data_IF_601263937895
#
_entry.id   IF_601263937895
#
_cell.length_a   1.000
_cell.length_b   1.000
_cell.length_c   1.000
_cell.angle_alpha   90.00
_cell.angle_beta   90.00
_cell.angle_gamma   90.00
#
_symmetry.space_group_name_H-M   'P 1'
#
loop_
_entity.id
_entity.type
_entity.pdbx_description
1 polymer ?
#
# COMPACT_ATOMS: atom_id res chain seq x y z
N UNK A 1 29.41 48.97 -7.17
CA UNK A 1 29.38 49.81 -6.06
C UNK A 1 28.71 49.51 -5.08
N UNK A 2 28.92 49.72 -3.72
CA UNK A 2 28.80 49.53 -3.05
C UNK A 2 28.01 48.86 -1.98
N UNK A 3 28.66 47.70 -0.99
CA UNK A 3 29.39 47.95 -0.06
C UNK A 3 29.46 47.08 1.32
N UNK A 4 29.49 46.44 2.25
CA UNK A 4 29.33 45.41 2.84
C UNK A 4 29.14 46.37 4.28
N UNK A 5 28.17 45.72 5.32
CA UNK A 5 28.31 45.90 6.36
C UNK A 5 28.08 44.51 7.93
N UNK A 6 29.26 43.62 8.23
CA UNK A 6 29.44 42.95 8.89
C UNK A 6 28.82 43.47 10.37
N UNK A 7 28.34 42.76 10.96
CA UNK A 7 28.34 42.84 12.96
C UNK A 7 28.89 41.86 13.14
N UNK A 8 29.88 41.47 13.85
CA UNK A 8 30.71 40.63 15.10
C UNK A 8 29.61 41.18 16.46
N UNK A 9 29.52 40.74 17.14
CA UNK A 9 29.63 41.00 18.57
C UNK A 9 29.74 39.05 19.30
N UNK A 10 30.97 38.65 20.29
CA UNK A 10 31.42 39.11 21.00
C UNK A 10 31.21 38.65 22.42
N UNK A 11 31.78 37.30 22.90
CA UNK A 11 32.44 36.28 23.49
C UNK A 11 31.99 37.15 25.33
N UNK A 12 30.77 36.17 26.29
CA UNK A 12 31.64 36.01 27.57
C UNK A 12 31.18 35.08 28.40
N UNK A 13 32.84 34.77 28.68
CA UNK A 13 33.08 33.80 29.32
C UNK A 13 32.75 34.49 30.96
N UNK A 14 31.86 33.45 31.69
CA UNK A 14 32.07 33.16 33.48
C UNK A 14 32.51 32.18 33.90
N UNK A 15 33.49 32.26 34.94
CA UNK A 15 34.29 31.00 34.92
C UNK A 15 33.52 31.05 36.36
N UNK A 16 33.03 29.86 36.95
CA UNK A 16 33.11 29.80 38.39
C UNK A 16 33.01 28.14 39.09
N UNK A 17 34.38 28.85 39.99
CA UNK A 17 35.18 28.03 40.99
C UNK A 17 34.35 27.37 41.64
N UNK A 18 33.65 25.83 41.96
CA UNK A 18 32.90 25.50 42.90
C UNK A 18 33.26 23.75 43.01
N UNK A 19 33.79 23.79 44.71
CA UNK A 19 34.61 22.45 45.23
C UNK A 19 33.52 20.93 44.74
N UNK A 20 34.52 20.47 44.44
CA UNK A 20 34.58 18.84 44.55
C UNK A 20 33.77 18.03 46.04
N UNK A 21 32.56 17.42 45.78
CA UNK A 21 32.18 16.76 46.67
C UNK A 21 32.74 15.24 45.84
N UNK A 22 32.78 13.85 46.42
CA UNK A 22 33.04 12.47 46.11
C UNK A 22 31.66 11.96 45.87
N UNK A 23 31.10 11.43 44.37
CA UNK A 23 30.12 11.06 44.14
C UNK A 23 29.91 9.19 44.38
N UNK A 24 28.89 8.91 45.09
CA UNK A 24 28.58 7.93 45.33
C UNK A 24 28.40 7.28 43.99
N UNK A 25 28.95 5.91 43.47
CA UNK A 25 28.88 4.88 42.82
C UNK A 25 27.15 4.34 42.72
N UNK A 26 26.42 4.94 41.97
CA UNK A 26 24.78 4.71 41.41
C UNK A 26 25.36 3.41 40.81
N UNK A 27 25.21 2.20 40.90
CA UNK A 27 25.08 1.07 40.40
C UNK A 27 23.34 1.49 39.16
N UNK A 28 23.61 2.03 38.01
CA UNK A 28 23.12 1.46 36.97
C UNK A 28 22.97 0.03 36.51
N UNK A 29 21.96 -0.56 37.04
CA UNK A 29 21.69 -1.88 36.42
C UNK A 29 20.79 -1.17 35.27
N UNK A 30 21.43 -0.79 33.93
CA UNK A 30 20.79 -1.17 32.79
C UNK A 30 19.79 -1.99 32.57
N UNK A 31 18.83 -2.38 33.22
CA UNK A 31 17.99 -3.33 32.12
C UNK A 31 17.77 -2.91 30.71
N UNK A 32 18.38 -3.39 30.03
CA UNK A 32 18.25 -3.16 28.63
C UNK A 32 16.86 -4.25 28.68
N UNK A 33 15.56 -3.55 28.64
CA UNK A 33 14.43 -4.09 28.22
C UNK A 33 14.45 -4.70 26.95
N UNK A 34 14.60 -5.74 27.02
CA UNK A 34 14.88 -6.58 25.22
C UNK A 34 13.47 -7.11 25.25
N UNK A 35 12.05 -6.31 25.50
CA UNK A 35 11.05 -6.87 25.25
C UNK A 35 11.25 -6.69 23.50
N UNK A 36 11.32 -7.76 22.72
CA UNK A 36 11.23 -8.02 21.36
C UNK A 36 9.87 -6.89 20.45
N UNK A 37 10.01 -6.32 19.86
CA UNK A 37 8.91 -5.24 19.57
C UNK A 37 7.82 -6.60 18.85
N UNK A 38 6.64 -6.46 19.67
CA UNK A 38 5.67 -7.36 18.67
C UNK A 38 4.99 -6.52 18.09
N UNK A 39 4.89 -6.88 16.45
CA UNK A 39 4.20 -5.91 15.91
C UNK A 39 2.77 -6.59 15.92
N UNK A 40 1.78 -5.87 15.73
CA UNK A 40 0.37 -6.55 15.48
C UNK A 40 0.09 -6.55 13.73
N UNK A 41 -0.68 -7.34 13.54
CA UNK A 41 -0.83 -7.50 12.03
C UNK A 41 -1.54 -6.55 11.12
N UNK A 42 -0.83 -6.41 10.30
CA UNK A 42 -1.20 -5.36 9.65
C UNK A 42 -2.97 -6.07 8.93
N UNK A 43 -3.73 -5.64 9.26
CA UNK A 43 -5.29 -6.18 8.78
C UNK A 43 -5.47 -5.98 7.87
N UNK A 44 -5.07 -5.16 6.80
CA UNK A 44 -5.84 -4.79 5.15
C UNK A 44 -4.98 -4.25 4.90
N UNK A 45 -4.81 -4.17 3.34
CA UNK A 45 -4.13 -3.84 2.04
C UNK A 45 -4.80 -2.75 1.63
N UNK A 46 -4.14 -1.31 1.56
CA UNK A 46 -5.05 -0.65 0.62
C UNK A 46 -3.99 0.30 -0.12
N UNK A 47 -4.27 0.58 -1.21
CA UNK A 47 -3.55 1.43 -2.29
C UNK A 47 -4.36 3.02 -2.56
N UNK A 48 -3.59 3.78 -2.73
CA UNK A 48 -3.72 5.30 -3.45
C UNK A 48 -3.83 5.49 -4.44
N UNK A 49 -4.81 5.41 -5.22
CA UNK A 49 -4.79 6.34 -6.55
C UNK A 49 -5.36 7.80 -7.01
N UNK A 50 -4.65 8.59 -7.56
CA UNK A 50 -4.80 9.89 -7.40
C UNK A 50 -5.45 10.41 -9.02
N UNK A 51 -6.52 11.10 -8.79
CA UNK A 51 -7.63 11.67 -9.88
C UNK A 51 -7.75 13.32 -9.96
N UNK A 52 -7.54 13.77 -11.83
CA UNK A 52 -8.04 15.02 -11.20
C UNK A 52 -9.52 14.50 -11.81
N UNK A 53 -10.06 13.38 -12.03
CA UNK A 53 -11.80 13.89 -11.78
C UNK A 53 -12.10 12.64 -11.08
N UNK A 54 -11.98 12.89 -9.87
CA UNK A 54 -12.21 11.84 -8.63
C UNK A 54 -13.98 11.43 -8.81
N UNK A 55 -15.01 12.37 -9.20
CA UNK A 55 -16.05 11.99 -9.29
C UNK A 55 -16.17 10.91 -10.46
N UNK A 56 -15.76 10.86 -11.61
CA UNK A 56 -15.80 9.94 -12.41
C UNK A 56 -15.03 9.03 -12.06
N UNK A 57 -14.05 8.88 -11.36
CA UNK A 57 -13.46 7.75 -11.14
C UNK A 57 -14.49 6.74 -10.29
N UNK A 58 -14.73 7.75 -8.94
CA UNK A 58 -15.53 6.76 -8.44
C UNK A 58 -17.02 6.64 -8.57
N UNK A 59 -17.29 7.49 -9.70
CA UNK A 59 -18.76 6.50 -10.36
C UNK A 59 -18.13 5.30 -11.08
N UNK A 60 -16.80 5.03 -11.46
CA UNK A 60 -16.70 3.77 -12.46
C UNK A 60 -16.10 2.63 -11.37
N UNK A 61 -15.63 3.05 -10.31
CA UNK A 61 -15.65 2.03 -9.88
C UNK A 61 -17.10 1.08 -8.26
N UNK A 62 -17.67 2.29 -8.40
CA UNK A 62 -19.01 1.96 -7.62
C UNK A 62 -19.74 1.47 -8.37
N UNK A 63 -20.50 2.21 -10.22
CA UNK A 63 -21.57 1.76 -10.42
C UNK A 63 -20.76 0.40 -12.06
N UNK A 64 -19.44 0.76 -12.46
CA UNK A 64 -19.18 -0.42 -13.44
C UNK A 64 -18.83 -1.54 -12.46
N UNK A 65 -17.84 -1.08 -11.36
CA UNK A 65 -16.97 -2.31 -11.01
C UNK A 65 -17.69 -3.11 -9.40
N UNK A 66 -18.86 -2.29 -8.98
CA UNK A 66 -19.82 -2.30 -8.36
C UNK A 66 -19.04 -2.24 -6.55
N UNK A 67 -17.82 -1.85 -6.14
CA UNK A 67 -16.91 -1.78 -5.05
C UNK A 67 -17.83 -0.99 -4.34
N UNK A 68 -18.24 -1.13 -3.27
CA UNK A 68 -18.67 -0.51 -1.95
C UNK A 68 -17.77 0.69 -1.40
N UNK A 69 -18.37 1.72 -1.73
CA UNK A 69 -18.06 3.05 -1.15
C UNK A 69 -17.87 3.11 0.84
N UNK A 70 -16.37 2.46 1.27
CA UNK A 70 -16.28 1.90 2.40
C UNK A 70 -16.71 3.51 3.63
N UNK A 71 -16.04 4.63 2.95
CA UNK A 71 -15.52 5.72 3.86
C UNK A 71 -15.41 6.54 2.51
N UNK A 72 -16.22 7.95 2.84
CA UNK A 72 -16.38 9.18 1.84
C UNK A 72 -15.53 10.39 2.99
N UNK A 73 -14.57 10.99 2.30
CA UNK A 73 -13.59 12.16 2.91
C UNK A 73 -14.46 13.72 2.53
N UNK A 74 -14.46 13.44 1.00
CA UNK A 74 -14.91 14.59 -0.07
C UNK A 74 -13.43 14.24 -1.09
N UNK A 75 -12.28 14.51 -0.38
CA UNK A 75 -11.42 14.61 -1.46
C UNK A 75 -10.95 13.18 -1.56
N UNK A 76 -11.51 12.16 -0.90
CA UNK A 76 -10.88 10.91 -0.82
C UNK A 76 -11.98 9.56 -0.45
N UNK A 77 -12.15 8.78 -1.32
CA UNK A 77 -13.03 7.57 -1.71
C UNK A 77 -12.49 6.53 -1.31
N UNK A 78 -12.60 5.89 -0.52
CA UNK A 78 -12.21 4.15 0.02
C UNK A 78 -13.23 3.60 -0.18
N UNK A 79 -12.74 2.40 -1.26
CA UNK A 79 -13.35 1.62 -1.88
C UNK A 79 -13.36 0.15 -1.48
N UNK A 80 -13.76 -0.50 -0.95
CA UNK A 80 -13.71 -2.33 -0.54
C UNK A 80 -14.37 -2.91 -1.72
N UNK A 81 -12.53 -3.60 -1.77
CA UNK A 81 -12.19 -4.13 -3.16
C UNK A 81 -12.76 -6.12 -2.56
N UNK A 82 -11.66 -6.51 -1.45
CA UNK A 82 -11.73 -7.83 -1.02
C UNK A 82 -12.00 -7.82 0.18
N UNK A 83 -11.87 -8.78 0.78
CA UNK A 83 -12.54 -9.05 2.74
C UNK A 83 -11.55 -8.15 3.45
N UNK A 84 -10.36 -7.76 2.70
CA UNK A 84 -9.05 -7.41 4.19
C UNK A 84 -8.82 -6.60 3.21
N UNK A 85 -9.06 -5.75 1.50
CA UNK A 85 -8.46 -5.28 0.39
C UNK A 85 -9.29 -3.67 0.27
N UNK A 86 -8.60 -2.60 0.09
CA UNK A 86 -9.33 -1.39 -0.50
C UNK A 86 -8.36 -1.35 -1.63
N UNK A 87 -9.22 0.28 -2.10
CA UNK A 87 -8.89 1.06 -2.84
C UNK A 87 -8.80 2.90 -2.39
N UNK A 88 -8.18 3.73 -2.10
CA UNK A 88 -8.21 4.70 -1.88
C UNK A 88 -8.43 5.47 -3.25
N UNK A 89 -9.49 5.95 -3.75
CA UNK A 89 -9.32 7.33 -5.12
C UNK A 89 -9.20 8.93 -4.42
N UNK A 90 -8.26 9.03 -4.59
CA UNK A 90 -7.69 10.52 -3.99
C UNK A 90 -7.88 11.57 -5.29
N UNK A 91 -8.20 12.89 -4.86
CA UNK A 91 -7.94 14.15 -5.49
C UNK A 91 -6.92 14.41 -5.51
N UNK A 92 -6.21 14.33 -6.49
CA UNK A 92 -5.07 15.11 -6.83
C UNK A 92 -4.42 16.38 -6.49
N UNK A 93 -5.83 17.52 -5.90
CA UNK A 93 -5.14 18.99 -5.47
C UNK A 93 -5.02 18.21 -3.81
N UNK A 94 -5.40 17.55 -3.22
CA UNK A 94 -5.45 17.00 -1.94
C UNK A 94 -4.68 15.74 -1.60
N UNK A 95 -3.76 15.21 -2.48
CA UNK A 95 -3.00 14.04 -2.62
C UNK A 95 -1.89 14.42 -2.31
N UNK A 96 -1.10 13.47 -2.25
CA UNK A 96 0.63 13.36 -1.89
C UNK A 96 0.90 13.56 -3.64
N UNK A 97 0.77 13.22 -4.68
CA UNK A 97 1.31 12.58 -5.87
C UNK A 97 0.27 13.47 -6.66
N UNK A 98 0.97 13.86 -8.11
CA UNK A 98 0.37 14.69 -8.95
C UNK A 98 -0.03 14.06 -10.13
N UNK A 99 -1.16 14.55 -11.53
CA UNK A 99 -2.03 14.02 -12.15
C UNK A 99 -0.97 13.80 -13.30
N UNK A 100 0.20 15.00 -13.51
CA UNK A 100 1.52 14.54 -14.59
C UNK A 100 2.41 13.20 -14.14
N UNK A 101 2.30 12.42 -12.70
CA UNK A 101 3.28 11.68 -12.38
C UNK A 101 2.73 10.48 -13.13
N UNK A 102 3.58 9.39 -13.47
CA UNK A 102 3.25 8.47 -13.82
C UNK A 102 2.63 6.86 -13.05
N UNK A 103 1.76 6.66 -14.08
CA UNK A 103 0.88 5.09 -13.12
C UNK A 103 1.39 3.97 -13.61
N UNK A 104 2.71 3.49 -12.83
CA UNK A 104 3.72 2.91 -13.15
C UNK A 104 3.04 1.68 -11.76
N UNK A 105 1.96 1.13 -12.00
CA UNK A 105 1.34 0.50 -10.86
C UNK A 105 0.39 -0.36 -11.44
N UNK A 106 -0.51 -1.93 -11.24
CA UNK A 106 -1.51 -2.38 -11.61
C UNK A 106 -1.80 -3.15 -10.23
N UNK A 107 -3.28 -2.88 -10.34
CA UNK A 107 -3.90 -3.66 -9.04
C UNK A 107 -4.75 -4.90 -9.56
N UNK A 108 -4.29 -5.78 -9.31
CA UNK A 108 -4.75 -7.00 -9.42
C UNK A 108 -5.96 -7.33 -8.64
N UNK A 109 -7.41 -7.97 -9.36
CA UNK A 109 -8.01 -7.70 -8.55
C UNK A 109 -8.49 -9.65 -8.80
N UNK A 110 -8.38 -10.49 -7.64
CA UNK A 110 -8.03 -12.05 -8.19
C UNK A 110 -9.25 -12.25 -7.57
N UNK A 111 -10.11 -13.08 -8.74
CA UNK A 111 -10.62 -13.78 -9.20
C UNK A 111 -11.61 -14.61 -9.74
N UNK A 112 -11.99 -15.88 -9.43
CA UNK A 112 -11.89 -17.45 -10.39
C UNK A 112 -13.14 -17.08 -11.22
N UNK A 113 -13.97 -15.64 -11.85
CA UNK A 113 -14.78 -15.66 -12.42
C UNK A 113 -14.34 -14.94 -13.39
N UNK A 114 -13.02 -15.14 -13.93
CA UNK A 114 -12.57 -14.23 -15.12
C UNK A 114 -13.84 -13.92 -16.59
N UNK A 115 -13.99 -14.90 -16.70
CA UNK A 115 -14.93 -14.98 -17.63
C UNK A 115 -16.16 -14.04 -17.91
N UNK A 116 -16.37 -14.13 -16.62
CA UNK A 116 -18.07 -13.61 -16.58
C UNK A 116 -17.53 -12.02 -15.79
N UNK A 117 -16.51 -11.61 -15.48
CA UNK A 117 -15.90 -10.58 -15.04
C UNK A 117 -15.60 -9.69 -16.70
N UNK A 118 -14.93 -10.50 -17.71
CA UNK A 118 -15.00 -10.13 -19.12
C UNK A 118 -15.79 -9.64 -19.76
N UNK A 119 -16.87 -10.37 -19.72
CA UNK A 119 -18.26 -10.33 -20.75
C UNK A 119 -18.75 -8.64 -19.49
N UNK A 120 -18.45 -9.16 -18.50
CA UNK A 120 -19.30 -7.82 -17.68
C UNK A 120 -18.25 -6.68 -17.76
N UNK A 121 -17.22 -6.20 -18.40
CA UNK A 121 -16.50 -4.67 -18.85
C UNK A 121 -16.59 -5.00 -20.16
N UNK A 122 -17.17 -5.81 -20.91
CA UNK A 122 -16.96 -5.71 -22.69
C UNK A 122 -18.56 -4.86 -22.25
N UNK A 123 -19.41 -5.58 -21.57
CA UNK A 123 -20.97 -4.88 -21.76
C UNK A 123 -21.11 -3.66 -21.42
N UNK A 124 -20.12 -2.93 -20.20
CA UNK A 124 -19.99 -1.69 -20.46
C UNK A 124 -18.85 -0.89 -20.61
N UNK A 125 -18.19 -1.47 -22.12
CA UNK A 125 -17.60 -0.45 -23.01
C UNK A 125 -16.04 0.04 -22.12
N UNK A 126 -15.94 -0.80 -21.33
CA UNK A 126 -14.67 -0.89 -20.39
C UNK A 126 -13.28 -1.05 -21.17
N UNK A 127 -11.96 0.46 -21.65
CA UNK A 127 -10.80 -0.45 -22.31
C UNK A 127 -10.63 -1.32 -21.92
N UNK A 128 -9.51 -2.38 -22.95
CA UNK A 128 -9.08 -3.86 -22.46
C UNK A 128 -7.63 -3.04 -23.04
N UNK A 129 -6.88 -3.30 -21.98
CA UNK A 129 -5.06 -3.24 -22.67
C UNK A 129 -4.86 -4.74 -22.86
N UNK A 130 -5.55 -5.83 -22.75
CA UNK A 130 -5.74 -7.49 -23.13
C UNK A 130 -6.64 -8.11 -22.95
N UNK A 131 -6.78 -9.20 -24.09
CA UNK A 131 -8.03 -9.40 -24.07
C UNK A 131 -7.86 -10.70 -23.15
N UNK A 132 -9.00 -11.46 -22.63
CA UNK A 132 -9.10 -12.87 -21.47
C UNK A 132 -7.97 -14.03 -22.09
N UNK A 133 -6.87 -14.10 -21.22
CA UNK A 133 -6.33 -15.64 -21.71
C UNK A 133 -6.76 -16.76 -20.57
N UNK A 134 -6.68 -17.63 -21.18
CA UNK A 134 -7.06 -18.95 -20.12
C UNK A 134 -6.59 -20.05 -20.91
N UNK A 135 -5.22 -20.83 -20.19
CA UNK A 135 -4.23 -21.39 -20.84
C UNK A 135 -4.41 -22.96 -19.72
N UNK A 136 -4.63 -23.92 -20.40
CA UNK A 136 -4.39 -25.52 -19.56
C UNK A 136 -3.00 -25.57 -19.35
N UNK A 137 -2.60 -25.55 -18.13
CA UNK A 137 -1.42 -25.69 -17.30
C UNK A 137 -0.94 -24.53 -17.54
N UNK A 138 -1.41 -23.49 -17.59
CA UNK A 138 -0.96 -21.79 -16.97
C UNK A 138 -0.89 -21.89 -15.89
N UNK A 139 0.37 -20.86 -14.97
CA UNK A 139 0.50 -20.43 -13.48
C UNK A 139 -0.71 -19.16 -13.40
N UNK A 140 -1.10 -18.51 -14.28
CA UNK A 140 -2.32 -17.52 -14.05
C UNK A 140 -2.75 -17.80 -15.60
N UNK A 141 -4.08 -17.16 -15.29
CA UNK A 141 -5.12 -16.53 -16.27
C UNK A 141 -5.72 -15.46 -15.44
N UNK A 142 -5.88 -14.70 -16.96
CA UNK A 142 -6.50 -12.82 -16.78
C UNK A 142 -6.69 -12.57 -17.76
N UNK A 143 -6.89 -10.86 -17.67
CA UNK A 143 -6.66 -10.22 -18.64
C UNK A 143 -6.70 -8.40 -18.42
N UNK A 144 -6.33 -7.34 -18.57
CA UNK A 144 -6.22 -6.16 -17.91
C UNK A 144 -7.12 -5.40 -18.60
N UNK A 145 -8.01 -4.23 -17.96
CA UNK A 145 -8.77 -3.37 -18.44
C UNK A 145 -7.66 -2.22 -17.85
N UNK A 146 -8.11 -0.88 -18.38
CA UNK A 146 -7.95 0.73 -17.61
C UNK A 146 -8.73 1.14 -17.17
N UNK A 147 -8.67 1.77 -16.31
CA UNK A 147 -9.54 2.53 -15.75
C UNK A 147 -9.60 4.07 -16.50
N UNK A 148 -10.45 4.93 -16.22
CA UNK A 148 -10.96 6.10 -16.45
C UNK A 148 -9.90 7.15 -16.66
N UNK A 149 -9.02 7.21 -15.97
CA UNK A 149 -7.37 7.70 -16.27
C UNK A 149 -6.23 6.82 -16.14
N UNK A 150 -6.33 6.12 -16.71
CA UNK A 150 -5.50 5.11 -17.08
C UNK A 150 -4.45 4.38 -15.92
N UNK A 151 -4.95 4.30 -14.94
CA UNK A 151 -4.96 3.22 -14.24
C UNK A 151 -5.21 1.48 -14.64
N UNK A 152 -4.18 0.59 -14.73
CA UNK A 152 -4.17 -0.69 -14.64
C UNK A 152 -5.22 -1.53 -13.78
N UNK A 153 -6.18 -2.04 -14.36
CA UNK A 153 -6.75 -3.08 -13.23
C UNK A 153 -6.37 -4.68 -14.15
N UNK A 154 -5.54 -5.77 -13.46
CA UNK A 154 -5.81 -6.94 -13.71
C UNK A 154 -6.27 -7.30 -13.12
N UNK A 155 -7.80 -8.32 -13.84
CA UNK A 155 -8.14 -9.65 -13.32
C UNK A 155 -7.81 -10.84 -14.24
N UNK A 156 -7.62 -11.63 -12.87
CA UNK A 156 -6.11 -13.00 -12.83
C UNK A 156 -6.95 -13.78 -11.63
N UNK A 157 -6.41 -14.77 -12.07
CA UNK A 157 -6.57 -16.36 -11.20
C UNK A 157 -5.21 -16.30 -11.10
N UNK A 158 -4.55 -17.33 -9.87
CA UNK A 158 -3.72 -18.14 -9.59
C UNK A 158 -3.91 -19.44 -9.80
N UNK A 159 -3.45 -20.50 -11.08
CA UNK A 159 -3.99 -21.82 -11.11
C UNK A 159 -2.66 -22.36 -10.14
N UNK A 160 -3.52 -24.00 -10.11
CA UNK A 160 -2.71 -25.28 -9.21
C UNK A 160 -1.38 -25.36 -10.10
N UNK A 161 -0.50 -24.73 -9.69
CA UNK A 161 0.82 -24.53 -10.52
C UNK A 161 2.57 -24.76 -9.84
N UNK A 162 3.11 -25.15 -10.01
CA UNK A 162 4.48 -25.29 -9.25
C UNK A 162 5.00 -23.98 -8.35
N UNK A 163 4.69 -23.02 -9.45
CA UNK A 163 4.92 -21.40 -8.94
C UNK A 163 4.48 -20.90 -8.07
N UNK A 164 2.73 -21.65 -7.63
CA UNK A 164 1.76 -21.10 -6.73
C UNK A 164 1.49 -22.21 -5.97
N UNK A 165 2.48 -23.23 -5.20
CA UNK A 165 2.61 -24.29 -4.30
C UNK A 165 1.93 -23.35 -2.60
N UNK A 166 2.26 -22.07 -3.04
CA UNK A 166 2.23 -21.21 -1.06
C UNK A 166 1.16 -20.50 -1.31
N UNK A 167 0.64 -19.93 -2.49
CA UNK A 167 -0.19 -19.04 -2.84
C UNK A 167 -1.50 -19.52 -3.26
N UNK A 168 -1.79 -20.32 -3.78
CA UNK A 168 -3.37 -21.37 -3.93
C UNK A 168 -3.92 -22.08 -3.20
N UNK A 169 -3.16 -22.18 -2.25
CA UNK A 169 -4.07 -22.79 -1.08
C UNK A 169 -4.67 -22.02 -0.46
N UNK A 170 -3.89 -20.59 0.11
CA UNK A 170 -4.12 -19.10 0.59
C UNK A 170 -5.67 -18.89 0.13
N UNK A 171 -5.38 -18.95 -1.26
CA UNK A 171 -6.24 -18.09 -2.25
C UNK A 171 -7.59 -19.48 -2.16
N UNK A 172 -7.97 -20.53 -1.70
CA UNK A 172 -8.73 -21.57 -1.99
C UNK A 172 -9.82 -21.14 -1.13
N UNK A 173 -9.54 -20.88 0.31
CA UNK A 173 -9.83 -20.73 1.46
C UNK A 173 -10.62 -19.72 1.52
N UNK A 174 -10.55 -18.37 0.83
CA UNK A 174 -11.07 -17.33 1.25
C UNK A 174 -12.54 -17.16 0.26
N UNK A 175 -13.00 -16.85 1.28
CA UNK A 175 -15.01 -16.88 0.41
C UNK A 175 -14.54 -15.14 -0.23
N UNK A 176 -14.97 -14.76 -1.16
CA UNK A 176 -14.93 -13.68 -2.11
C UNK A 176 -15.79 -12.80 -1.80
N UNK A 177 -15.59 -11.25 -1.60
CA UNK A 177 -16.42 -10.11 -1.82
C UNK A 177 -17.32 -10.39 -2.36
N UNK A 178 -18.53 -10.20 -2.27
CA UNK A 178 -20.25 -9.99 -3.09
C UNK A 178 -20.38 -8.79 -2.89
N UNK A 179 -21.15 -8.18 -3.61
CA UNK A 179 -22.28 -6.91 -3.46
C UNK A 179 -23.22 -6.93 -4.12
N UNK A 180 -24.47 -6.38 -3.07
CA UNK A 180 -25.28 -5.80 -3.94
C UNK A 180 -25.95 -5.23 -5.38
N UNK A 181 -24.24 -4.32 -5.48
CA UNK A 181 -24.42 -3.24 -6.67
C UNK A 181 -23.68 -3.83 -8.13
N UNK A 182 -23.11 -5.26 -7.89
CA UNK A 182 -22.81 -5.56 -8.99
C UNK A 182 -23.37 -7.45 -8.89
N UNK A 183 -23.67 -8.26 -10.42
CA UNK A 183 -24.06 -9.64 -10.47
C UNK A 183 -23.73 -10.26 -9.31
N UNK A 184 -23.77 -11.77 -8.92
CA UNK A 184 -23.37 -12.02 -7.53
C UNK A 184 -22.36 -13.17 -7.97
N UNK A 185 -22.53 -13.22 -9.18
CA UNK A 185 -21.07 -14.28 -10.03
C UNK A 185 -19.44 -13.43 -10.44
N UNK A 186 -19.49 -12.24 -9.64
CA UNK A 186 -18.41 -11.13 -10.33
C UNK A 186 -17.93 -11.66 -8.79
N UNK A 187 -17.69 -12.05 -7.79
CA UNK A 187 -16.85 -12.11 -6.68
C UNK A 187 -15.27 -11.49 -6.83
N UNK A 188 -15.01 -11.30 -5.63
CA UNK A 188 -13.21 -11.26 -5.87
C UNK A 188 -12.73 -11.47 -4.49
N UNK A 189 -12.02 -12.52 -4.73
CA UNK A 189 -10.99 -13.18 -3.23
C UNK A 189 -9.96 -12.05 -2.64
N UNK A 190 -8.97 -11.74 -3.47
CA UNK A 190 -7.83 -10.81 -3.19
C UNK A 190 -7.21 -9.90 -4.25
N UNK A 191 -6.69 -9.23 -3.41
CA UNK A 191 -5.68 -8.22 -4.54
C UNK A 191 -4.43 -8.33 -4.61
N UNK A 192 -3.62 -8.02 -6.01
CA UNK A 192 -2.06 -7.74 -5.48
C UNK A 192 -2.16 -6.31 -6.17
N UNK A 193 -1.23 -5.68 -5.59
CA UNK A 193 -0.21 -4.41 -6.06
C UNK A 193 1.17 -5.01 -6.60
N UNK A 194 0.85 -4.61 -7.86
CA UNK A 194 1.96 -4.50 -8.86
C UNK A 194 2.62 -3.58 -8.75
N UNK A 195 4.15 -3.52 -7.92
CA UNK A 195 4.92 -2.61 -7.95
C UNK A 195 6.42 -2.71 -9.72
N UNK A 196 6.97 -1.86 -9.91
CA UNK A 196 7.59 -2.13 -10.89
C UNK A 196 9.06 -1.41 -10.96
N UNK A 197 10.09 -1.88 -10.68
CA UNK A 197 11.65 -2.06 -10.31
C UNK A 197 12.35 -2.17 -11.24
N UNK A 198 13.54 -1.34 -11.32
CA UNK A 198 14.60 -1.77 -12.44
C UNK A 198 15.02 -2.59 -11.96
N UNK A 199 15.26 -2.74 -10.24
CA UNK A 199 16.34 -4.32 -9.71
C UNK A 199 15.43 -4.45 -8.84
N UNK A 200 15.20 -5.91 -8.87
CA UNK A 200 14.43 -6.40 -7.97
C UNK A 200 15.21 -7.01 -6.26
N UNK A 201 16.13 -7.09 -6.66
CA UNK A 201 17.03 -7.55 -5.42
C UNK A 201 17.25 -6.34 -3.62
N UNK A 202 17.16 -5.01 -4.27
CA UNK A 202 16.76 -4.59 -2.68
C UNK A 202 15.80 -4.32 -2.37
N UNK A 203 14.26 -4.67 -3.17
CA UNK A 203 13.34 -4.32 -2.89
C UNK A 203 12.81 -5.50 -2.95
N UNK A 204 13.09 -6.95 -2.93
CA UNK A 204 12.71 -8.26 -2.35
C UNK A 204 13.59 -8.06 -0.82
N UNK A 205 14.54 -8.06 -0.32
CA UNK A 205 15.36 -7.72 0.63
C UNK A 205 14.57 -7.13 1.72
N UNK A 206 13.83 -5.63 1.13
CA UNK A 206 13.53 -4.76 1.70
C UNK A 206 11.58 -5.23 2.25
N UNK A 207 11.09 -5.78 1.13
CA UNK A 207 9.82 -6.44 1.95
C UNK A 207 9.68 -7.68 2.54
N UNK A 208 10.90 -8.33 2.13
CA UNK A 208 11.36 -9.75 3.50
C UNK A 208 11.00 -8.93 5.03
N UNK A 209 11.95 -7.56 4.66
CA UNK A 209 12.42 -7.31 6.46
C UNK A 209 11.40 -6.57 6.41
N UNK A 210 10.19 -5.79 5.55
CA UNK A 210 9.33 -4.93 6.36
C UNK A 210 8.20 -5.56 6.94
N UNK A 211 7.71 -6.44 6.29
CA UNK A 211 6.61 -7.58 6.35
C UNK A 211 6.64 -8.55 7.22
N UNK A 212 8.48 -9.47 7.57
CA UNK A 212 8.39 -10.74 8.20
C UNK A 212 7.70 -11.62 7.31
N UNK A 213 7.26 -11.35 6.17
CA UNK A 213 6.72 -13.03 5.34
C UNK A 213 7.67 -13.38 4.86
N UNK A 214 7.08 -14.63 4.08
CA UNK A 214 8.09 -15.43 3.15
C UNK A 214 7.39 -15.10 1.70
N UNK A 215 8.11 -15.03 0.97
CA UNK A 215 8.24 -15.29 -0.12
C UNK A 215 6.80 -16.04 -1.02
N UNK A 216 5.68 -16.06 -1.75
CA UNK A 216 5.22 -17.17 -1.92
C UNK A 216 5.17 -17.59 -3.33
N UNK A 217 5.53 -16.69 -4.07
CA UNK A 217 5.69 -16.37 -5.54
C UNK A 217 6.85 -16.14 -6.00
N UNK A 218 7.71 -16.97 -6.62
CA UNK A 218 9.13 -16.68 -7.66
C UNK A 218 8.89 -17.16 -8.76
N UNK A 219 8.86 -16.09 -9.63
CA UNK A 219 8.94 -16.12 -11.04
C UNK A 219 9.84 -15.98 -11.58
N UNK A 220 11.27 -15.46 -10.98
CA UNK A 220 12.32 -15.05 -11.16
C UNK A 220 12.81 -13.50 -11.49
N UNK A 221 10.74 -12.93 -12.49
CA UNK A 221 10.72 -11.13 -12.64
C UNK A 221 9.83 -10.89 -12.00
N UNK A 222 9.24 -12.08 -11.46
CA UNK A 222 7.93 -11.19 -10.68
C UNK A 222 8.09 -12.13 -9.17
N UNK A 223 7.36 -11.55 -8.12
CA UNK A 223 7.69 -11.83 -6.49
C UNK A 223 6.32 -11.59 -5.96
N UNK A 224 5.72 -12.28 -5.18
CA UNK A 224 4.37 -12.05 -4.14
C UNK A 224 4.33 -12.14 -2.72
N UNK A 225 4.54 -11.09 -2.23
CA UNK A 225 4.47 -11.17 -0.58
C UNK A 225 3.37 -11.11 -0.05
N UNK A 226 2.72 -11.77 0.87
CA UNK A 226 1.96 -11.56 1.29
C UNK A 226 1.69 -10.68 2.77
N UNK A 227 0.76 -9.02 2.32
CA UNK A 227 0.74 -8.27 3.12
C UNK A 227 -0.32 -8.49 4.46
N UNK A 228 -1.31 -8.01 4.15
CA UNK A 228 -2.75 -8.53 4.61
C UNK A 228 -3.64 -9.71 4.83
N UNK A 229 -4.19 -10.48 4.96
CA UNK A 229 -5.05 -11.91 4.99
C UNK A 229 -6.00 -11.98 3.42
N UNK A 230 -6.24 -10.74 2.34
CA UNK A 230 -5.90 -10.90 1.28
C UNK A 230 -5.92 -10.12 0.47
N UNK A 231 -4.30 -9.06 0.64
CA UNK A 231 -3.75 -8.40 0.52
C UNK A 231 -2.36 -8.62 0.04
N UNK A 232 -1.69 -8.97 -0.79
CA UNK A 232 -0.62 -8.78 -1.17
C UNK A 232 0.11 -7.96 -2.22
N UNK A 233 1.56 -7.74 -1.95
CA UNK A 233 2.41 -7.01 -2.91
C UNK A 233 3.39 -8.01 -3.91
N UNK A 234 3.17 -7.40 -4.98
CA UNK A 234 3.85 -7.90 -6.10
C UNK A 234 4.92 -7.00 -6.26
N UNK A 235 6.12 -7.37 -6.60
CA UNK A 235 7.34 -6.98 -7.47
C UNK A 235 8.02 -7.55 -8.46
N UNK A 236 7.29 -6.73 -9.51
CA UNK A 236 8.07 -7.19 -10.76
C UNK A 236 9.21 -6.52 -12.18
N UNK A 237 10.29 -6.80 -12.42
CA UNK A 237 10.75 -6.26 -13.52
C UNK A 237 10.48 -5.67 -14.44
N UNK A 238 10.49 -4.32 -14.07
CA UNK A 238 9.98 -3.78 -15.12
C UNK A 238 9.81 -3.17 -16.54
N UNK A 239 11.26 -4.15 -16.89
CA UNK A 239 12.09 -4.77 -18.27
C UNK A 239 10.88 -5.62 -19.11
N UNK A 240 10.10 -6.19 -18.19
CA UNK A 240 9.67 -7.68 -18.52
C UNK A 240 7.69 -7.26 -17.91
N UNK A 241 7.56 -6.26 -17.53
CA UNK A 241 6.07 -6.16 -17.06
C UNK A 241 5.51 -5.31 -17.72
N UNK A 242 4.05 -4.88 -17.19
CA UNK A 242 3.01 -4.12 -17.82
C UNK A 242 4.02 -2.59 -18.30
N UNK A 243 4.70 -2.05 -17.05
CA UNK A 243 5.02 -1.05 -17.33
C UNK A 243 6.14 -1.15 -16.81
N UNK A 244 7.31 0.23 -17.14
CA UNK A 244 8.84 0.08 -16.63
C UNK A 244 8.66 1.09 -15.35
N UNK A 245 9.87 0.36 -14.85
CA UNK A 245 9.88 1.51 -13.35
C UNK A 245 10.49 2.97 -14.08
N UNK A 246 9.61 4.00 -12.37
CA UNK A 246 9.52 5.28 -13.05
C UNK A 246 10.27 5.55 -11.50
N UNK A 247 10.65 7.23 -11.64
CA UNK A 247 11.57 7.81 -10.56
C UNK A 247 9.90 8.21 -9.59
N UNK A 248 8.87 8.42 -10.48
CA UNK A 248 7.95 8.89 -9.67
C UNK A 248 6.76 8.11 -10.22
N UNK A 249 5.49 7.73 -8.87
CA UNK A 249 4.72 6.93 -9.45
C UNK A 249 3.34 7.54 -8.51
N UNK A 250 2.31 7.87 -9.15
CA UNK A 250 1.34 7.84 -8.60
C UNK A 250 0.51 7.01 -7.99
N UNK A 251 1.09 6.93 -6.90
CA UNK A 251 0.52 5.61 -6.33
C UNK A 251 1.10 5.50 -4.75
N UNK A 252 0.06 5.54 -3.59
CA UNK A 252 0.80 5.37 -2.30
C UNK A 252 0.63 3.23 -1.64
N UNK A 253 1.68 3.01 -1.02
CA UNK A 253 1.02 1.66 -0.83
C UNK A 253 0.73 2.17 0.71
N UNK A 254 -0.58 1.45 0.64
CA UNK A 254 -1.16 1.68 2.65
C UNK A 254 -1.19 0.51 3.15
N UNK A 255 -0.69 0.55 4.75
CA UNK A 255 -0.77 -1.11 5.36
C UNK A 255 -1.77 -0.34 6.47
N UNK A 256 -3.35 -0.92 6.69
CA UNK A 256 -3.60 -0.13 7.93
C UNK A 256 -3.27 -1.32 8.76
N UNK A 257 -3.06 -0.71 10.29
CA UNK A 257 -2.92 -1.51 10.97
C UNK A 257 -3.59 -0.98 12.48
N UNK A 258 -3.62 -1.49 13.53
CA UNK A 258 -3.91 -0.89 14.83
C UNK A 258 -3.36 0.07 15.72
N UNK A 259 -2.05 -0.47 14.97
CA UNK A 259 -0.85 0.34 16.08
C UNK A 259 0.69 0.50 15.34
N UNK A 260 0.11 1.77 14.82
CA UNK A 260 1.30 2.78 13.77
C UNK A 260 2.34 2.83 14.42
N UNK A 261 2.33 3.04 15.99
CA UNK A 261 3.40 3.19 16.44
C UNK A 261 4.56 2.23 16.69
N UNK A 262 4.16 0.79 16.99
CA UNK A 262 5.03 -0.07 16.78
C UNK A 262 5.51 -0.23 15.14
N UNK A 263 4.39 0.11 14.36
CA UNK A 263 5.08 0.17 13.43
C UNK A 263 5.97 0.79 12.33
N UNK A 264 5.93 1.98 12.93
CA UNK A 264 7.06 3.11 12.65
C UNK A 264 7.93 2.90 13.66
N UNK A 265 8.23 2.41 14.87
CA UNK A 265 9.47 1.88 15.22
C UNK A 265 9.72 0.80 14.63
N UNK A 266 9.46 -0.44 14.45
CA UNK A 266 10.11 -1.25 13.09
C UNK A 266 10.80 -0.15 12.01
N UNK A 267 9.72 0.20 11.24
CA UNK A 267 10.19 1.08 9.94
C UNK A 267 11.22 1.82 10.34
N UNK A 268 11.73 2.37 11.49
CA UNK A 268 13.00 3.17 11.88
C UNK A 268 14.38 1.65 11.86
N UNK A 269 13.89 0.93 12.88
CA UNK A 269 14.89 0.02 13.00
C UNK A 269 15.58 -0.67 11.56
N UNK A 270 14.38 -0.92 10.64
CA UNK A 270 15.07 -1.08 9.20
C UNK A 270 15.80 -0.10 8.52
N UNK A 271 15.72 1.20 9.19
CA UNK A 271 16.09 2.20 8.28
C UNK A 271 15.47 2.56 7.24
N UNK A 272 14.28 2.81 7.14
CA UNK A 272 13.16 3.22 6.02
C UNK A 272 13.21 4.41 6.36
N UNK A 273 13.45 5.34 4.80
CA UNK A 273 13.21 6.56 4.91
C UNK A 273 12.02 7.30 5.62
N UNK A 274 11.61 8.15 6.37
CA UNK A 274 10.28 8.16 6.60
C UNK A 274 10.15 9.98 6.47
N UNK A 275 8.93 10.26 5.82
CA UNK A 275 8.51 11.83 5.58
C UNK A 275 8.82 12.61 6.55
N UNK A 276 8.26 12.13 7.92
CA UNK A 276 8.25 12.77 9.10
C UNK A 276 8.52 12.38 10.33
N UNK A 277 9.30 12.97 11.35
CA UNK A 277 9.60 12.11 12.11
C UNK A 277 8.62 11.64 13.30
N UNK A 278 7.05 11.95 12.93
CA UNK A 278 6.30 11.70 14.39
C UNK A 278 5.21 11.11 13.62
N UNK A 279 3.82 10.85 14.15
CA UNK A 279 2.72 10.03 13.47
C UNK A 279 1.93 11.38 13.24
N UNK A 280 1.29 11.59 12.31
CA UNK A 280 -0.15 12.72 12.14
C UNK A 280 -0.79 12.21 12.14
N UNK A 281 -2.22 13.16 12.00
CA UNK A 281 -3.32 12.81 12.15
C UNK A 281 -4.21 13.66 10.89
N UNK A 282 -4.95 12.45 10.65
CA UNK A 282 -5.74 13.29 9.40
C UNK A 282 -7.15 13.38 9.76
N UNK A 283 -7.46 14.87 9.25
CA UNK A 283 -9.07 15.16 9.93
C UNK A 283 -9.68 14.69 11.34
N UNK A 284 -8.71 14.37 12.46
CA UNK A 284 -9.16 13.76 13.65
C UNK A 284 -9.78 11.99 13.29
N UNK A 285 -9.11 11.64 12.18
CA UNK A 285 -9.79 10.30 11.56
C UNK A 285 -8.96 9.21 11.43
N UNK A 286 -7.81 9.73 11.28
CA UNK A 286 -6.64 8.75 11.00
C UNK A 286 -5.58 9.26 11.74
N UNK A 287 -4.65 8.16 12.23
CA UNK A 287 -3.24 8.12 12.75
C UNK A 287 -2.48 7.47 11.71
N UNK A 288 -1.40 8.34 11.27
CA UNK A 288 -0.99 7.56 9.77
C UNK A 288 0.30 8.35 9.81
N UNK A 289 1.77 7.88 9.90
CA UNK A 289 3.00 8.17 8.70
C UNK A 289 3.43 8.33 7.54
N UNK A 290 4.15 8.33 6.76
CA UNK A 290 4.69 7.79 5.26
C UNK A 290 5.83 7.63 5.83
N UNK A 291 6.57 6.88 4.66
CA UNK A 291 8.30 6.42 4.21
C UNK A 291 8.30 6.03 2.89
N UNK A 292 8.94 5.40 2.54
CA UNK A 292 9.59 5.13 1.05
C UNK A 292 10.16 4.21 1.13
N UNK A 293 9.95 2.62 0.22
CA UNK A 293 10.77 1.57 -0.36
C UNK A 293 11.96 2.48 -0.70
N UNK A 294 13.11 1.06 -0.92
CA UNK A 294 14.41 1.69 -1.36
C UNK A 294 14.34 2.15 -2.79
N UNK A 295 12.96 2.16 -3.85
CA UNK A 295 13.47 2.53 -5.00
C UNK A 295 12.28 4.07 -4.99
N UNK A 296 11.68 4.68 -4.25
CA UNK A 296 10.68 5.94 -3.75
C UNK A 296 9.37 5.56 -3.77
N UNK A 297 8.74 4.74 -4.04
CA UNK A 297 7.38 4.19 -3.48
C UNK A 297 6.81 4.89 -2.50
N UNK A 298 5.82 5.66 -2.46
CA UNK A 298 4.87 6.06 -1.26
C UNK A 298 4.27 5.03 -0.45
N UNK A 299 4.74 4.94 1.22
CA UNK A 299 4.54 3.26 1.91
C UNK A 299 3.62 3.81 3.09
N UNK A 300 2.48 4.28 3.78
CA UNK A 300 1.68 4.71 4.08
C UNK A 300 0.76 3.69 5.03
N UNK A 301 1.21 3.93 6.66
CA UNK A 301 0.33 3.65 7.43
C UNK A 301 -0.66 3.71 8.37
N UNK A 302 -1.64 3.69 8.72
CA UNK A 302 -2.77 3.92 8.84
C UNK A 302 -4.08 3.19 9.87
N UNK A 303 -4.17 3.58 10.80
CA UNK A 303 -4.78 3.74 12.18
C UNK A 303 -5.83 3.99 11.85
N UNK A 304 -7.59 3.66 11.32
CA UNK A 304 -8.74 4.70 11.41
C UNK A 304 -9.20 4.60 12.78
N UNK A 305 -9.29 5.56 13.56
CA UNK A 305 -10.07 5.89 14.69
C UNK A 305 -11.27 5.18 14.95
N UNK A 306 -11.83 4.77 15.92
CA UNK A 306 -13.02 4.74 16.15
C UNK A 306 -13.66 5.98 15.97
N UNK A 307 -14.96 6.30 14.96
CA UNK A 307 -14.90 8.17 14.87
C UNK A 307 -15.80 7.74 13.53
N UNK A 308 -16.86 8.64 13.64
CA UNK A 308 -17.83 8.96 12.90
C UNK A 308 -17.00 8.51 11.15
N UNK A 309 -18.09 8.43 10.33
CA UNK A 309 -17.13 7.82 8.84
C UNK A 309 -16.45 6.68 8.76
N UNK A 310 -15.99 6.36 9.85
CA UNK A 310 -14.84 5.32 9.93
C UNK A 310 -15.83 3.82 10.11
N UNK A 311 -16.87 3.83 10.70
CA UNK A 311 -17.80 2.79 11.12
C UNK A 311 -17.60 1.63 9.86
N UNK A 312 -17.57 1.56 8.44
CA UNK A 312 -17.83 0.76 7.72
C UNK A 312 -16.27 0.14 7.54
N UNK A 313 -15.40 0.92 7.82
CA UNK A 313 -13.89 0.67 7.31
C UNK A 313 -13.73 -0.72 8.87
N UNK A 314 -13.73 -0.29 9.43
CA UNK A 314 -13.57 -0.65 11.41
C UNK A 314 -14.35 -1.93 11.41
N UNK A 315 -15.75 -1.99 10.96
CA UNK A 315 -16.41 -3.15 11.10
C UNK A 315 -15.72 -4.44 9.95
N UNK A 316 -15.51 -3.96 8.58
CA UNK A 316 -14.47 -4.88 7.77
C UNK A 316 -13.08 -5.18 8.59
N UNK A 317 -12.43 -4.06 9.13
CA UNK A 317 -10.92 -4.53 9.71
C UNK A 317 -11.19 -5.95 10.57
N UNK A 318 -11.89 -5.27 11.50
CA UNK A 318 -11.90 -5.81 12.89
C UNK A 318 -13.06 -7.64 12.52
#
# INVERSE_FOLDING_TARGET
MRTCLGRTLALCAVVGLGACAPAEDADTDGATDDTALVLTPIDALNAFYYYEDLDAAWAFYRDVLGFETAADYGFAKIMHVAPRSFLTLVDVEHGMHSADEPKSVALAIVTRDLEAWFAHLETHEVPLRSELTIREGSAHDGFVAVDPEGYLLEFEWFNEHEENVDLSPRLAVIEPTTTNQRPADLGISATVLWLYYDDLAPNERFYEALLAEELLVDQGWAKIYQASPTGYIGLVDGARGMHSSTEENAVTVSFMTEDVRAWMAHARALGVELRSDSIGMESDLVETFVGYDPTGYFLEWDNFLDRAGNERIIDIIR
#
